data_IF_750077865239
#
_entry.id   IF_750077865239
#
_cell.length_a   1.000
_cell.length_b   1.000
_cell.length_c   1.000
_cell.angle_alpha   90.00
_cell.angle_beta   90.00
_cell.angle_gamma   90.00
#
_symmetry.space_group_name_H-M   'P 1'
#
loop_
_entity.id
_entity.type
_entity.pdbx_description
1 polymer ?
#
# COMPACT_ATOMS: atom_id res chain seq x y z
N UNK A 1 -13.51 40.76 -23.31
CA UNK A 1 -12.75 39.31 -22.71
C UNK A 1 -12.53 39.28 -21.28
N UNK A 2 -12.67 40.32 -20.54
CA UNK A 2 -12.89 40.07 -19.15
C UNK A 2 -13.93 38.69 -18.44
N UNK A 3 -15.17 38.38 -19.14
CA UNK A 3 -15.90 37.44 -18.82
C UNK A 3 -15.45 36.09 -19.08
N UNK A 4 -14.28 35.92 -19.71
CA UNK A 4 -13.88 34.70 -20.33
C UNK A 4 -12.85 33.84 -19.59
N UNK A 5 -11.94 34.94 -18.59
CA UNK A 5 -10.88 35.00 -17.77
C UNK A 5 -11.92 34.57 -16.28
N UNK A 6 -12.82 34.98 -16.21
CA UNK A 6 -13.40 34.80 -14.65
C UNK A 6 -14.30 33.24 -14.93
N UNK A 7 -14.89 32.93 -15.90
CA UNK A 7 -15.14 31.54 -16.06
C UNK A 7 -13.93 30.54 -15.97
N UNK A 8 -12.44 30.75 -16.66
CA UNK A 8 -11.38 29.98 -15.93
C UNK A 8 -10.91 29.47 -14.70
N UNK A 9 -11.42 30.97 -14.07
CA UNK A 9 -10.76 30.79 -12.47
C UNK A 9 -11.84 30.65 -11.72
N UNK A 10 -12.53 30.35 -12.19
CA UNK A 10 -14.16 29.68 -11.56
C UNK A 10 -14.26 27.79 -11.93
N UNK A 11 -13.86 27.68 -12.78
CA UNK A 11 -13.47 26.62 -13.45
C UNK A 11 -12.39 25.52 -12.72
N UNK A 12 -11.59 26.49 -12.49
CA UNK A 12 -10.23 25.64 -11.57
C UNK A 12 -10.12 25.55 -10.09
N UNK A 13 -10.79 26.54 -9.59
CA UNK A 13 -11.16 26.24 -8.30
C UNK A 13 -12.77 25.75 -8.20
N UNK A 14 -13.37 24.90 -8.93
CA UNK A 14 -14.18 23.90 -8.74
C UNK A 14 -13.70 22.68 -8.80
N UNK A 15 -11.87 22.38 -9.30
CA UNK A 15 -11.67 21.17 -9.95
C UNK A 15 -10.74 20.18 -8.78
N UNK A 16 -10.56 21.23 -7.05
CA UNK A 16 -9.38 19.99 -6.55
C UNK A 16 -10.54 19.59 -5.66
N UNK A 17 -11.20 18.62 -6.02
CA UNK A 17 -11.15 17.44 -4.78
C UNK A 17 -10.22 16.25 -5.31
N UNK A 18 -8.89 16.77 -4.86
CA UNK A 18 -8.06 15.65 -4.64
C UNK A 18 -7.85 15.61 -3.43
N UNK A 19 -8.33 14.32 -2.99
CA UNK A 19 -8.13 14.10 -1.63
C UNK A 19 -6.65 13.23 -1.16
N UNK A 20 -6.15 12.67 -2.26
CA UNK A 20 -4.91 12.59 -2.65
C UNK A 20 -4.53 12.02 -1.48
N UNK A 21 -4.92 10.36 -1.08
CA UNK A 21 -5.00 10.04 0.59
C UNK A 21 -4.02 8.69 0.68
N UNK A 22 -2.64 9.28 0.65
CA UNK A 22 -1.60 8.77 1.07
C UNK A 22 -2.27 7.82 2.49
N UNK A 23 -2.01 6.80 2.59
CA UNK A 23 -2.85 6.31 4.28
C UNK A 23 -1.22 5.04 4.65
N UNK A 24 -0.67 5.41 5.73
CA UNK A 24 0.50 4.68 6.59
C UNK A 24 -0.08 3.83 7.39
N UNK A 25 0.09 2.02 7.21
CA UNK A 25 -0.25 1.55 7.83
C UNK A 25 1.02 0.97 8.74
N UNK A 26 0.86 1.33 9.77
CA UNK A 26 2.60 0.94 10.87
C UNK A 26 2.12 -0.50 11.58
N UNK A 27 2.71 -1.22 11.79
CA UNK A 27 2.94 -2.77 12.45
C UNK A 27 3.84 -2.99 13.09
N UNK A 28 3.58 -3.77 14.09
CA UNK A 28 4.42 -4.22 15.26
C UNK A 28 4.50 -5.36 15.19
N UNK A 29 5.45 -6.11 15.66
CA UNK A 29 5.45 -8.21 15.74
C UNK A 29 6.38 -8.41 16.35
N UNK A 30 6.33 -10.15 15.99
CA UNK A 30 7.42 -11.27 16.45
C UNK A 30 7.78 -11.86 15.16
N UNK A 31 9.00 -12.08 14.67
CA UNK A 31 8.96 -13.31 13.88
C UNK A 31 8.60 -15.04 14.55
N UNK A 32 8.11 -15.47 13.70
CA UNK A 32 7.85 -16.49 14.14
C UNK A 32 7.99 -17.55 13.75
N UNK A 33 8.82 -18.09 12.67
CA UNK A 33 9.63 -19.03 11.63
C UNK A 33 10.44 -18.87 10.80
N UNK A 34 11.03 -19.04 9.90
CA UNK A 34 11.92 -19.13 8.97
C UNK A 34 12.03 -20.06 8.12
N UNK A 35 12.03 -19.95 6.43
CA UNK A 35 12.63 -21.22 5.83
C UNK A 35 13.10 -21.00 4.96
N UNK A 36 14.64 -21.10 4.92
CA UNK A 36 15.78 -20.90 4.22
C UNK A 36 15.54 -22.26 3.13
N UNK A 37 15.29 -22.19 1.74
CA UNK A 37 15.34 -23.24 0.95
C UNK A 37 16.59 -23.55 0.14
N UNK A 38 17.15 -22.28 -0.30
CA UNK A 38 18.15 -22.33 -1.09
C UNK A 38 18.91 -20.59 -0.08
N UNK A 39 20.41 -21.26 -0.21
CA UNK A 39 20.90 -20.38 0.42
C UNK A 39 20.78 -20.15 2.25
N UNK A 40 21.35 -18.63 2.63
CA UNK A 40 21.42 -18.72 4.09
C UNK A 40 21.51 -17.30 5.02
N UNK A 41 19.90 -17.09 4.41
CA UNK A 41 19.57 -15.92 4.07
C UNK A 41 19.10 -15.16 5.64
N UNK A 42 18.34 -15.62 6.35
CA UNK A 42 17.83 -15.48 7.39
C UNK A 42 18.57 -16.58 8.38
N UNK A 43 19.13 -15.53 9.41
CA UNK A 43 20.31 -16.38 10.52
C UNK A 43 18.63 -16.96 11.21
N UNK A 44 19.09 -18.25 12.13
CA UNK A 44 17.99 -18.75 13.57
C UNK A 44 17.57 -17.19 14.58
N UNK A 45 18.89 -16.23 14.76
CA UNK A 45 18.57 -15.20 16.07
C UNK A 45 17.32 -14.49 15.47
N UNK A 46 17.00 -14.48 14.28
CA UNK A 46 16.23 -13.54 14.00
C UNK A 46 14.43 -14.03 14.92
N UNK A 47 14.17 -15.34 15.12
CA UNK A 47 13.27 -16.33 15.51
C UNK A 47 12.64 -15.59 16.99
N UNK A 48 11.76 -15.01 17.12
CA UNK A 48 11.51 -14.42 18.21
C UNK A 48 11.86 -12.67 18.20
N UNK A 49 12.23 -11.90 17.58
CA UNK A 49 13.16 -11.24 17.64
C UNK A 49 11.73 -9.99 17.04
N UNK A 50 11.98 -8.64 17.49
CA UNK A 50 10.73 -8.07 17.11
C UNK A 50 10.68 -7.80 15.31
N UNK A 51 9.67 -7.38 14.73
CA UNK A 51 9.32 -6.91 13.38
C UNK A 51 8.46 -5.70 13.59
N UNK A 52 9.34 -4.79 13.41
CA UNK A 52 8.00 -3.21 13.07
C UNK A 52 8.71 -2.47 11.84
N UNK A 53 7.13 -1.73 11.03
CA UNK A 53 7.65 -1.64 9.96
C UNK A 53 6.49 -0.70 9.43
N UNK A 54 6.11 -0.22 8.03
CA UNK A 54 5.34 0.63 7.99
C UNK A 54 4.60 -0.02 5.95
N UNK A 55 3.69 -0.34 5.56
CA UNK A 55 3.32 0.23 4.50
C UNK A 55 2.59 1.52 3.70
N UNK A 56 3.20 1.94 2.89
CA UNK A 56 2.25 3.42 2.75
C UNK A 56 1.68 3.09 1.25
N UNK A 57 0.56 3.92 1.53
CA UNK A 57 0.02 3.12 0.08
C UNK A 57 -1.26 4.21 -0.44
N UNK A 58 -1.24 5.10 -1.36
CA UNK A 58 -2.45 5.70 -1.87
C UNK A 58 -3.92 4.64 -1.98
N UNK A 59 -4.76 5.00 -1.08
CA UNK A 59 -5.76 4.28 -1.08
C UNK A 59 -6.98 5.07 -2.44
N UNK A 60 -6.92 6.39 -2.49
CA UNK A 60 -7.46 6.76 -4.29
C UNK A 60 -7.45 6.25 -5.29
N UNK A 61 -6.42 5.28 -5.28
CA UNK A 61 -6.48 4.19 -6.34
C UNK A 61 -6.68 3.10 -5.62
N UNK A 62 -6.53 2.49 -5.03
CA UNK A 62 -7.29 1.55 -3.98
C UNK A 62 -8.84 1.35 -4.25
N UNK A 63 -9.45 1.95 -5.49
CA UNK A 63 -11.23 2.59 -5.96
C UNK A 63 -11.58 1.46 -7.01
N UNK A 64 -10.53 0.62 -7.58
CA UNK A 64 -10.86 0.06 -9.24
C UNK A 64 -11.18 -1.58 -8.24
N UNK A 65 -11.34 -2.33 -7.61
CA UNK A 65 -11.76 -3.33 -6.79
C UNK A 65 -12.83 -4.18 -7.22
N UNK A 66 -12.97 -4.99 -7.36
CA UNK A 66 -14.68 -5.89 -7.92
C UNK A 66 -14.91 -6.50 -6.00
N UNK A 67 -16.17 -6.61 -6.08
CA UNK A 67 -16.76 -7.41 -4.80
C UNK A 67 -16.79 -8.78 -5.33
N UNK A 68 -16.17 -9.78 -4.48
CA UNK A 68 -16.66 -11.19 -4.76
C UNK A 68 -17.42 -11.45 -3.97
N UNK A 69 -17.83 -11.14 -2.98
CA UNK A 69 -19.17 -11.85 -2.51
C UNK A 69 -19.61 -10.46 -1.70
N UNK A 70 -20.86 -10.20 -0.64
CA UNK A 70 -21.50 -8.90 -0.26
C UNK A 70 -20.82 -8.28 1.36
N UNK A 71 -19.81 -9.29 1.01
CA UNK A 71 -18.77 -8.74 2.40
C UNK A 71 -17.44 -8.63 2.31
N UNK A 72 -16.70 -9.14 0.95
CA UNK A 72 -15.64 -9.56 0.98
C UNK A 72 -15.23 -8.88 -0.79
N UNK A 73 -14.28 -7.60 -0.26
CA UNK A 73 -14.08 -6.70 -1.54
C UNK A 73 -11.95 -6.91 -1.68
N UNK A 74 -11.82 -6.84 -2.96
CA UNK A 74 -10.27 -6.95 -3.38
C UNK A 74 -9.87 -6.32 -4.39
N UNK A 75 -9.12 -4.94 -3.93
CA UNK A 75 -8.93 -4.18 -5.24
C UNK A 75 -7.52 -4.91 -5.37
N UNK A 76 -6.71 -4.52 -6.86
CA UNK A 76 -6.20 -4.36 -7.61
C UNK A 76 -5.19 -3.36 -7.86
N UNK A 77 -4.47 -2.74 -7.74
CA UNK A 77 -3.85 -1.59 -7.72
C UNK A 77 -3.24 -1.90 -9.31
N UNK A 78 -2.85 -2.74 -10.12
CA UNK A 78 -2.34 -2.84 -10.91
C UNK A 78 -2.92 -2.17 -12.37
N UNK A 79 -2.21 -1.53 -12.64
CA UNK A 79 -1.72 -0.91 -13.86
C UNK A 79 -1.20 0.49 -13.82
N UNK A 80 -1.15 1.03 -13.05
CA UNK A 80 -0.45 2.35 -12.94
C UNK A 80 0.83 2.57 -12.18
N UNK A 81 1.18 3.64 -11.45
CA UNK A 81 2.95 3.22 -10.49
C UNK A 81 1.89 3.01 -9.16
N UNK A 82 2.24 1.97 -8.80
CA UNK A 82 2.00 2.17 -7.39
C UNK A 82 2.56 2.79 -6.52
N UNK A 83 1.40 3.08 -5.53
CA UNK A 83 2.04 4.45 -4.51
C UNK A 83 2.68 3.53 -3.43
N UNK A 84 3.03 2.33 -3.41
CA UNK A 84 3.51 1.30 -2.49
C UNK A 84 4.48 1.49 -2.28
N UNK A 85 4.78 1.80 -0.93
CA UNK A 85 6.24 1.77 -0.16
C UNK A 85 6.35 0.91 0.88
N UNK A 86 6.88 -0.44 1.11
CA UNK A 86 7.24 -1.44 2.52
C UNK A 86 8.75 -0.97 2.93
N UNK A 87 8.62 -0.83 4.23
CA UNK A 87 9.76 -0.91 5.12
C UNK A 87 9.74 -1.57 6.40
N UNK A 88 10.31 -1.82 6.81
CA UNK A 88 10.62 -2.70 7.97
C UNK A 88 12.06 -3.31 8.53
N UNK A 89 12.37 -3.61 9.91
CA UNK A 89 13.53 -3.79 10.65
C UNK A 89 13.05 -4.87 11.39
N UNK A 90 14.36 -5.65 11.19
CA UNK A 90 14.49 -7.10 12.46
C UNK A 90 15.92 -6.74 12.87
N UNK A 91 16.27 -6.82 14.05
CA UNK A 91 17.21 -6.69 14.99
C UNK A 91 18.03 -5.49 14.47
N UNK A 92 17.73 -4.15 13.99
CA UNK A 92 18.33 -3.33 13.63
C UNK A 92 18.68 -3.46 12.65
N UNK A 93 18.38 -4.15 11.76
CA UNK A 93 18.42 -3.96 9.99
C UNK A 93 17.24 -4.28 9.28
N UNK A 94 17.62 -2.68 8.25
CA UNK A 94 16.44 -2.05 7.85
C UNK A 94 16.39 -2.79 6.29
N UNK A 95 15.09 -3.20 5.65
CA UNK A 95 14.49 -3.62 4.43
C UNK A 95 13.51 -2.56 3.84
N UNK A 96 13.57 -2.52 3.10
CA UNK A 96 12.94 -1.71 2.11
C UNK A 96 12.44 -2.14 0.79
N UNK A 97 11.34 -2.09 0.25
CA UNK A 97 10.50 -2.50 -1.54
C UNK A 97 9.83 -0.88 -1.70
N UNK A 98 10.67 -0.60 -2.66
CA UNK A 98 10.23 1.35 -2.57
C UNK A 98 9.21 1.58 -4.28
N UNK A 99 8.68 0.52 -4.59
CA UNK A 99 8.66 0.49 -6.24
C UNK A 99 9.12 0.47 -7.26
N UNK A 100 10.55 1.24 -7.22
CA UNK A 100 11.09 1.60 -8.07
C UNK A 100 11.90 0.70 -9.23
N UNK A 101 11.38 -0.63 -9.13
CA UNK A 101 11.38 -1.43 -10.02
C UNK A 101 10.60 -2.46 -10.50
N UNK A 102 9.52 -1.66 -10.18
CA UNK A 102 7.56 -2.38 -10.29
C UNK A 102 7.71 -2.17 -12.21
N UNK A 103 8.41 -0.91 -12.45
CA UNK A 103 8.52 -0.77 -13.85
C UNK A 103 9.26 -1.43 -14.87
N UNK A 104 8.64 -2.66 -15.62
CA UNK A 104 9.04 -3.10 -16.97
C UNK A 104 9.01 -2.38 -18.03
N UNK A 105 10.18 -2.25 -18.65
CA UNK A 105 10.67 -1.55 -19.97
C UNK A 105 10.45 -1.68 -20.76
N UNK A 106 10.79 -3.55 -20.75
CA UNK A 106 10.86 -4.52 -22.28
C UNK A 106 9.33 -4.66 -22.49
N UNK A 107 8.05 -4.41 -21.51
CA UNK A 107 6.95 -4.61 -21.87
C UNK A 107 5.99 -2.98 -21.74
N UNK A 108 6.63 -2.13 -21.36
CA UNK A 108 5.87 -0.79 -21.32
C UNK A 108 5.14 -1.03 -20.03
N UNK A 109 5.36 -1.66 -19.25
CA UNK A 109 3.86 -2.06 -18.08
C UNK A 109 4.53 -2.14 -17.08
N UNK A 110 3.89 -2.05 -15.58
CA UNK A 110 4.24 -2.27 -14.16
C UNK A 110 3.83 -3.79 -13.86
N UNK A 111 4.83 -4.39 -13.81
CA UNK A 111 4.63 -6.06 -13.24
C UNK A 111 4.58 -5.69 -11.43
N UNK A 112 3.58 -4.75 -11.14
CA UNK A 112 2.98 -4.73 -9.63
C UNK A 112 2.34 -6.45 -9.71
N UNK A 113 2.25 -6.56 -8.28
CA UNK A 113 1.37 -7.52 -7.65
C UNK A 113 1.24 -7.19 -6.24
N UNK A 114 0.18 -5.86 -5.97
CA UNK A 114 0.13 -5.08 -5.19
C UNK A 114 -1.47 -5.07 -4.66
N UNK A 115 -1.80 -4.97 -3.46
CA UNK A 115 -3.31 -5.03 -3.11
C UNK A 115 -3.70 -4.48 -2.15
N UNK A 116 -4.51 -4.41 -1.91
CA UNK A 116 -5.46 -4.30 -0.76
C UNK A 116 -6.69 -4.96 -0.75
N UNK A 117 -6.84 -6.06 0.27
CA UNK A 117 -7.89 -6.57 0.45
C UNK A 117 -8.42 -6.59 1.35
N UNK A 118 -10.25 -6.45 2.04
CA UNK A 118 -10.75 -6.26 2.78
C UNK A 118 -12.33 -6.53 2.97
N UNK A 119 -12.48 -7.42 4.33
CA UNK A 119 -13.89 -7.71 4.13
C UNK A 119 -14.35 -7.56 5.76
N UNK A 120 -15.69 -7.27 6.15
CA UNK A 120 -16.66 -7.37 6.73
C UNK A 120 -18.51 -6.77 6.77
N UNK A 121 -19.15 -7.13 8.14
CA UNK A 121 -20.25 -6.36 7.20
C UNK A 121 -21.30 -8.03 7.81
N UNK A 122 -22.15 -8.49 7.10
CA UNK A 122 -22.76 -9.39 7.59
C UNK A 122 -23.20 -10.15 5.92
N UNK A 123 -23.10 -11.76 6.03
CA UNK A 123 -23.10 -12.20 4.97
C UNK A 123 -24.59 -12.32 4.24
N UNK A 124 -24.50 -13.39 2.96
CA UNK A 124 -25.91 -13.89 2.72
C UNK A 124 -26.91 -14.67 3.49
N UNK A 125 -26.45 -15.21 4.48
CA UNK A 125 -27.54 -16.08 5.71
C UNK A 125 -27.45 -14.42 6.85
N UNK A 126 -26.97 -13.98 6.79
CA UNK A 126 -27.27 -12.95 7.90
C UNK A 126 -26.34 -13.34 9.12
N UNK A 127 -25.10 -13.75 8.65
CA UNK A 127 -24.05 -14.17 9.93
C UNK A 127 -23.08 -12.98 9.60
N UNK A 128 -22.55 -12.75 10.87
CA UNK A 128 -21.64 -11.48 11.19
C UNK A 128 -19.92 -12.21 10.39
N UNK A 129 -19.68 -11.03 9.55
CA UNK A 129 -18.15 -11.39 8.77
C UNK A 129 -17.42 -10.51 9.43
N UNK A 130 -16.31 -10.75 10.00
CA UNK A 130 -15.02 -10.32 10.38
C UNK A 130 -14.65 -9.19 9.63
N UNK A 131 -14.28 -7.88 10.66
CA UNK A 131 -13.31 -6.92 9.92
C UNK A 131 -12.13 -7.57 9.65
N UNK A 132 -11.63 -7.38 8.82
CA UNK A 132 -10.21 -7.67 8.22
C UNK A 132 -9.36 -7.32 6.78
N UNK A 133 -8.28 -6.87 6.90
CA UNK A 133 -8.03 -6.35 5.82
C UNK A 133 -6.57 -7.22 5.58
N UNK A 134 -6.01 -6.99 4.56
CA UNK A 134 -4.72 -8.07 4.15
C UNK A 134 -4.33 -6.60 2.88
N UNK A 135 -2.69 -6.51 3.27
CA UNK A 135 -1.85 -5.98 2.25
C UNK A 135 -0.84 -6.96 1.31
N UNK A 136 -0.31 -6.32 0.57
CA UNK A 136 0.55 -6.98 0.02
C UNK A 136 1.23 -6.29 -1.22
N UNK A 137 2.90 -6.34 -1.03
CA UNK A 137 3.93 -5.69 -1.98
C UNK A 137 4.38 -6.43 -2.90
N UNK A 138 5.23 -6.78 -3.89
CA UNK A 138 5.77 -7.04 -4.93
C UNK A 138 6.73 -6.29 -5.41
N UNK A 139 7.78 -6.45 -5.63
CA UNK A 139 8.90 -6.07 -5.90
C UNK A 139 10.20 -6.70 -6.96
N UNK A 140 10.24 -6.75 -8.44
CA UNK A 140 11.08 -7.56 -8.88
C UNK A 140 11.82 -6.54 -9.56
N UNK A 141 13.39 -7.00 -9.70
CA UNK A 141 14.31 -6.83 -9.99
C UNK A 141 15.51 -7.39 -11.10
N UNK A 142 15.41 -6.72 -12.08
CA UNK A 142 16.47 -7.52 -13.30
C UNK A 142 17.69 -6.70 -13.54
N UNK A 143 18.84 -6.90 -13.83
CA UNK A 143 19.75 -6.42 -14.00
C UNK A 143 20.97 -7.03 -14.81
N UNK A 144 20.93 -7.01 -16.24
CA UNK A 144 21.99 -7.77 -16.84
C UNK A 144 23.21 -7.12 -17.04
N UNK A 145 24.32 -7.22 -16.50
CA UNK A 145 25.80 -6.74 -16.62
C UNK A 145 26.86 -7.89 -17.34
N UNK A 146 26.99 -7.14 -18.73
CA UNK A 146 28.17 -8.15 -19.42
C UNK A 146 27.48 -9.82 -20.04
N UNK A 147 26.15 -9.44 -20.10
CA UNK A 147 25.83 -11.00 -20.25
C UNK A 147 25.61 -11.59 -19.04
N UNK A 148 25.94 -11.62 -17.90
CA UNK A 148 25.30 -12.28 -16.88
C UNK A 148 24.03 -11.43 -16.52
N UNK A 149 23.03 -12.31 -16.37
CA UNK A 149 21.78 -11.52 -15.65
C UNK A 149 21.53 -12.22 -14.06
N UNK A 150 21.23 -10.86 -13.28
CA UNK A 150 20.62 -11.32 -11.71
C UNK A 150 19.03 -10.74 -11.79
N UNK A 151 18.33 -12.15 -11.31
CA UNK A 151 16.75 -11.35 -10.88
C UNK A 151 16.46 -12.08 -9.86
N UNK A 152 16.24 -10.87 -8.62
CA UNK A 152 15.60 -10.48 -8.06
C UNK A 152 13.84 -10.30 -7.42
N UNK A 153 13.24 -11.37 -6.62
CA UNK A 153 12.12 -11.07 -6.97
C UNK A 153 11.62 -11.29 -4.93
N UNK A 154 11.21 -9.95 -4.74
CA UNK A 154 10.81 -9.94 -3.02
C UNK A 154 9.42 -9.29 -3.01
N UNK A 155 8.99 -10.47 -2.04
CA UNK A 155 7.29 -10.10 -1.52
C UNK A 155 7.06 -9.97 0.05
N UNK A 156 6.43 -8.90 0.28
CA UNK A 156 6.12 -8.70 1.86
C UNK A 156 4.38 -8.48 1.85
N UNK A 157 3.77 -9.27 2.90
CA UNK A 157 2.68 -9.81 2.96
C UNK A 157 2.31 -9.55 3.99
N UNK A 158 1.25 -8.68 5.09
CA UNK A 158 0.19 -9.18 6.15
C UNK A 158 -1.07 -8.69 6.02
N UNK A 159 -1.70 -9.35 7.17
CA UNK A 159 -2.85 -8.86 7.37
C UNK A 159 -3.06 -8.77 8.29
N UNK A 160 -4.64 -8.54 8.91
CA UNK A 160 -5.39 -8.65 10.27
C UNK A 160 -6.68 -9.09 10.23
N UNK A 161 -7.11 -9.66 11.21
CA UNK A 161 -9.02 -9.92 11.50
C UNK A 161 -9.29 -9.61 12.85
N UNK A 162 -10.80 -9.73 12.82
CA UNK A 162 -11.23 -9.47 14.19
C UNK A 162 -12.57 -9.10 14.42
N UNK A 163 -13.25 -10.53 14.93
CA UNK A 163 -14.51 -10.24 14.97
C UNK A 163 -15.16 -10.09 15.62
N UNK A 164 -14.81 -8.87 16.25
CA UNK A 164 -15.57 -8.00 16.76
C UNK A 164 -15.84 -6.56 15.21
N UNK A 165 -17.36 -6.37 14.93
CA UNK A 165 -16.40 -5.41 13.80
C UNK A 165 -16.73 -3.54 14.30
N UNK A 166 -15.92 -3.29 14.77
CA UNK A 166 -15.22 -2.24 15.40
C UNK A 166 -14.34 -1.36 14.37
N UNK A 167 -13.78 -1.47 13.48
CA UNK A 167 -12.75 -0.74 12.77
C UNK A 167 -12.90 -0.58 11.38
N UNK A 168 -13.61 -1.40 10.43
CA UNK A 168 -14.58 -1.28 8.92
C UNK A 168 -15.87 -0.95 9.43
N UNK A 169 -15.93 0.12 9.94
CA UNK A 169 -17.66 0.61 10.06
C UNK A 169 -17.80 1.14 9.19
N UNK A 170 -17.06 1.91 8.74
CA UNK A 170 -17.41 3.55 7.95
C UNK A 170 -17.33 3.04 6.61
N UNK A 171 -18.02 2.65 5.58
CA UNK A 171 -17.87 2.15 4.19
C UNK A 171 -19.25 3.83 3.59
N UNK A 172 -18.40 4.13 3.05
CA UNK A 172 -19.30 5.49 1.98
C UNK A 172 -18.92 4.94 0.70
N UNK A 173 -20.11 5.98 0.44
CA UNK A 173 -20.11 5.69 -1.43
C UNK A 173 -19.43 6.85 -2.13
N UNK A 174 -18.62 5.76 -3.08
CA UNK A 174 -17.40 6.63 -3.85
C UNK A 174 -17.89 7.21 -4.84
N UNK A 175 -17.27 8.65 -5.36
CA UNK A 175 -18.03 9.09 -6.63
C UNK A 175 -17.56 8.56 -7.47
N UNK A 176 -18.36 8.15 -8.63
CA UNK A 176 -18.19 7.39 -10.02
C UNK A 176 -17.74 5.65 -9.76
N UNK A 177 -17.69 5.13 -8.26
CA UNK A 177 -17.85 3.55 -8.33
C UNK A 177 -19.40 3.57 -7.74
N UNK A 178 -19.65 2.27 -8.26
CA UNK A 178 -21.12 1.64 -7.70
C UNK A 178 -21.20 0.98 -6.23
N UNK A 179 -19.78 0.56 -5.51
CA UNK A 179 -19.42 0.01 -4.74
C UNK A 179 -19.32 1.30 -3.25
N UNK A 180 -19.52 0.52 -1.87
CA UNK A 180 -18.76 1.18 -0.98
C UNK A 180 -17.47 0.68 -0.70
N UNK A 181 -16.67 1.51 -0.14
CA UNK A 181 -15.54 1.73 0.43
C UNK A 181 -15.49 1.62 1.37
N UNK A 182 -14.17 1.38 2.51
CA UNK A 182 -14.16 1.86 4.11
C UNK A 182 -13.23 3.38 3.83
N UNK A 183 -13.90 4.33 4.73
CA UNK A 183 -13.47 5.39 5.23
C UNK A 183 -11.77 5.05 5.48
N UNK A 184 -10.86 4.95 4.62
CA UNK A 184 -9.48 5.04 4.43
C UNK A 184 -8.82 6.22 5.17
N UNK A 185 -9.48 7.26 5.44
CA UNK A 185 -9.12 8.71 6.25
C UNK A 185 -9.25 8.16 8.16
N UNK A 186 -10.04 7.10 8.33
CA UNK A 186 -10.23 6.56 9.50
C UNK A 186 -8.73 6.59 10.30
N UNK A 187 -8.87 6.41 11.33
CA UNK A 187 -7.87 5.71 12.41
C UNK A 187 -8.00 5.03 12.66
N UNK A 188 -7.08 3.61 12.20
CA UNK A 188 -7.89 2.44 12.93
C UNK A 188 -6.32 1.82 13.78
N UNK A 189 -6.99 1.45 14.76
CA UNK A 189 -5.72 0.36 15.74
C UNK A 189 -6.23 -0.53 16.29
N UNK A 190 -5.63 -1.54 15.67
CA UNK A 190 -5.68 -2.98 15.74
C UNK A 190 -4.73 -3.61 16.73
N UNK A 191 -4.60 -4.02 17.57
CA UNK A 191 -4.27 -5.00 19.10
C UNK A 191 -4.57 -6.40 18.92
N UNK A 192 -3.06 -7.23 19.05
CA UNK A 192 -3.37 -8.41 19.44
C UNK A 192 -3.74 -8.38 21.09
N UNK A 193 -5.14 -8.95 21.40
CA UNK A 193 -5.27 -9.26 23.00
C UNK A 193 -5.00 -10.55 23.81
N UNK A 194 -3.99 -11.72 22.37
CA UNK A 194 -3.33 -12.70 23.15
C UNK A 194 -3.93 -13.69 23.32
N UNK A 195 -5.71 -13.33 23.06
CA UNK A 195 -6.46 -14.85 23.05
C UNK A 195 -6.49 -15.74 22.33
N UNK A 196 -6.32 -17.01 23.09
CA UNK A 196 -6.20 -18.54 21.88
C UNK A 196 -7.64 -18.36 21.34
N UNK A 197 -8.16 -18.51 20.25
CA UNK A 197 -9.47 -19.14 19.49
C UNK A 197 -10.21 -17.36 19.01
N UNK A 198 -9.48 -16.06 19.57
CA UNK A 198 -10.98 -15.06 20.31
C UNK A 198 -10.66 -14.00 19.11
N UNK A 199 -10.86 -14.16 17.60
CA UNK A 199 -11.82 -13.24 16.84
C UNK A 199 -10.67 -12.53 16.01
N UNK A 200 -9.73 -12.08 16.99
CA UNK A 200 -8.71 -11.16 16.53
C UNK A 200 -6.90 -11.44 16.26
N UNK A 201 -6.64 -11.95 14.89
CA UNK A 201 -6.05 -12.39 14.44
C UNK A 201 -4.62 -11.56 13.29
N UNK A 202 -3.87 -11.54 13.79
CA UNK A 202 -2.85 -10.99 12.44
C UNK A 202 -1.71 -11.55 12.13
N UNK A 203 -1.26 -11.75 11.37
CA UNK A 203 0.16 -11.81 10.43
C UNK A 203 0.85 -11.85 8.98
N UNK A 204 1.78 -12.31 8.54
CA UNK A 204 2.41 -11.75 7.64
C UNK A 204 3.72 -12.45 6.99
N UNK A 205 4.36 -12.25 6.06
CA UNK A 205 5.48 -12.88 5.68
C UNK A 205 6.29 -11.88 4.46
N UNK A 206 7.67 -12.07 4.94
CA UNK A 206 8.41 -11.72 3.64
C UNK A 206 8.96 -13.06 2.70
N UNK A 207 8.93 -12.54 1.32
CA UNK A 207 10.04 -13.73 0.54
C UNK A 207 10.55 -13.23 0.00
N UNK A 208 12.20 -13.89 -0.42
CA UNK A 208 13.26 -13.19 -0.88
C UNK A 208 13.73 -14.55 -1.70
N UNK A 209 13.96 -14.19 -3.38
CA UNK A 209 14.03 -14.65 -4.34
C UNK A 209 15.06 -14.47 -5.20
N UNK A 210 16.06 -14.92 -5.38
CA UNK A 210 17.10 -14.52 -6.21
C UNK A 210 17.93 -15.55 -6.86
N UNK A 211 17.99 -15.51 -8.41
CA UNK A 211 18.61 -16.18 -8.95
C UNK A 211 20.35 -15.36 -9.93
N UNK A 212 20.85 -16.29 -9.92
CA UNK A 212 22.14 -15.74 -11.02
C UNK A 212 22.46 -16.37 -12.52
N UNK A 213 22.26 -16.16 -13.52
CA UNK A 213 22.34 -16.77 -14.70
C UNK A 213 23.56 -16.15 -14.95
N UNK A 214 24.60 -17.16 -15.81
CA UNK A 214 26.22 -16.67 -16.34
C UNK A 214 26.25 -16.39 -17.47
N UNK A 215 24.97 -16.53 -18.36
CA UNK A 215 24.32 -16.73 -19.70
C UNK A 215 25.43 -17.06 -20.72
N UNK A 216 26.12 -18.38 -19.93
CA UNK A 216 27.15 -19.42 -20.45
C UNK A 216 26.66 -21.16 -20.53
N UNK A 217 26.34 -20.89 -19.19
CA UNK A 217 26.24 -22.65 -18.43
C UNK A 217 25.29 -23.05 -17.96
N UNK A 218 24.02 -22.11 -17.23
CA UNK A 218 22.80 -22.49 -16.55
C UNK A 218 22.60 -21.17 -15.51
N UNK A 219 21.46 -20.60 -15.46
CA UNK A 219 20.90 -20.35 -14.08
C UNK A 219 20.97 -20.66 -12.89
N UNK A 220 20.96 -20.55 -12.04
CA UNK A 220 21.11 -20.92 -10.92
C UNK A 220 20.42 -19.95 -9.31
N UNK A 221 19.76 -20.76 -8.55
CA UNK A 221 19.16 -19.87 -7.62
C UNK A 221 20.08 -20.14 -6.63
N UNK A 222 19.84 -18.31 -6.46
CA UNK A 222 21.02 -18.23 -4.97
C UNK A 222 20.79 -18.22 -3.67
N UNK A 223 19.09 -17.41 -3.82
CA UNK A 223 18.89 -17.26 -2.52
C UNK A 223 17.27 -18.28 -2.90
N UNK A 224 16.67 -18.57 -1.85
CA UNK A 224 14.76 -18.76 -1.71
C UNK A 224 14.49 -18.94 -0.03
N UNK A 225 14.39 -17.75 0.34
CA UNK A 225 14.32 -17.89 1.81
C UNK A 225 12.68 -16.73 2.15
N UNK A 226 11.88 -17.66 3.18
CA UNK A 226 11.36 -16.54 3.76
C UNK A 226 10.79 -16.80 5.43
N UNK A 227 10.17 -15.63 5.36
CA UNK A 227 10.29 -15.29 6.67
C UNK A 227 8.65 -15.06 7.38
N UNK A 228 8.13 -15.40 8.70
CA UNK A 228 6.98 -15.20 8.88
C UNK A 228 7.32 -14.82 10.27
N UNK A 229 6.03 -13.50 10.54
CA UNK A 229 6.03 -12.88 11.67
C UNK A 229 3.95 -12.99 11.78
N UNK A 230 4.30 -13.01 13.49
CA UNK A 230 2.71 -12.52 13.82
C UNK A 230 2.84 -10.95 14.71
N UNK A 231 1.64 -10.22 14.51
CA UNK A 231 1.19 -9.23 14.53
C UNK A 231 1.04 -8.79 15.77
N UNK A 232 1.24 -7.85 16.79
CA UNK A 232 0.34 -7.45 17.74
C UNK A 232 0.24 -5.97 17.78
N UNK A 233 0.45 -5.63 16.53
CA UNK A 233 -0.32 -4.04 16.57
C UNK A 233 0.03 -3.44 14.96
N UNK A 234 -1.32 -3.33 14.84
CA UNK A 234 -1.61 -2.53 13.40
C UNK A 234 -2.25 -0.74 13.80
N UNK A 235 -1.59 0.29 12.51
CA UNK A 235 -1.89 1.53 13.07
C UNK A 235 -1.97 1.84 11.82
N UNK A 236 -3.26 2.39 11.34
CA UNK A 236 -3.45 3.93 10.18
C UNK A 236 -3.01 4.97 10.26
N UNK A 237 -2.78 5.71 9.76
CA UNK A 237 -2.27 7.16 9.54
C UNK A 237 -2.58 8.04 8.17
N UNK A 238 -3.19 8.86 8.08
CA UNK A 238 -3.01 9.72 6.94
C UNK A 238 -1.70 10.63 6.62
N UNK A 239 -0.82 9.99 5.50
CA UNK A 239 0.19 10.94 5.42
C UNK A 239 -0.55 12.29 4.80
N UNK A 240 -0.58 13.18 6.01
CA UNK A 240 -1.04 14.56 5.47
C UNK A 240 -1.15 14.92 3.87
N UNK A 241 -2.68 15.07 3.77
CA UNK A 241 -3.08 15.80 3.32
C UNK A 241 -2.52 16.86 2.03
N UNK A 242 -2.01 16.72 0.52
CA UNK A 242 -1.21 17.62 0.12
C UNK A 242 -2.19 18.82 0.47
N UNK A 243 -2.06 19.52 0.81
CA UNK A 243 -2.66 20.89 1.28
C UNK A 243 -3.25 21.56 0.08
N UNK A 244 -4.42 21.54 -0.62
CA UNK A 244 -5.08 21.78 -1.41
C UNK A 244 -4.40 23.62 -1.50
N UNK A 245 -3.98 24.19 -2.09
CA UNK A 245 -3.60 25.62 -1.83
C UNK A 245 -4.49 26.50 -1.10
N UNK A 246 -4.70 26.86 0.10
CA UNK A 246 -5.90 27.34 0.04
C UNK A 246 -6.74 28.66 -1.06
N UNK A 247 -7.74 28.24 -1.24
CA UNK A 247 -8.31 29.59 -2.70
C UNK A 247 -8.19 30.55 -2.31
N UNK A 248 -8.41 31.32 -1.27
CA UNK A 248 -7.95 32.53 -0.74
C UNK A 248 -6.38 33.21 -1.04
N UNK A 249 -6.04 32.05 -0.89
CA UNK A 249 -4.25 32.23 -1.14
C UNK A 249 -3.71 32.73 -2.93
N UNK A 250 -4.71 31.50 -3.54
CA UNK A 250 -4.87 31.49 -5.12
C UNK A 250 -5.47 33.07 -5.50
N UNK A 251 -6.55 33.32 -5.21
CA UNK A 251 -7.17 34.24 -5.23
C UNK A 251 -6.35 35.45 -5.24
N UNK A 252 -5.50 35.67 -3.53
CA UNK A 252 -5.00 37.42 -3.81
C UNK A 252 -3.25 36.99 -4.39
N UNK A 253 -2.62 35.75 -4.97
CA UNK A 253 -1.82 35.69 -6.18
C UNK A 253 -2.48 36.29 -7.57
N UNK A 254 -3.60 35.72 -7.90
CA UNK A 254 -4.43 36.10 -9.04
C UNK A 254 -5.10 37.86 -9.18
N UNK A 255 -5.49 38.34 -8.12
CA UNK A 255 -5.34 39.87 -7.65
C UNK A 255 -4.17 40.82 -7.94
N UNK A 256 -3.39 39.89 -6.87
CA UNK A 256 -1.74 40.48 -6.89
C UNK A 256 -1.61 40.72 -8.82
N UNK A 257 -1.80 39.70 -9.22
CA UNK A 257 -0.80 39.44 -11.04
C UNK A 257 -2.03 40.62 -11.66
N UNK A 258 -3.15 40.40 -11.35
CA UNK A 258 -3.98 41.48 -12.39
C UNK A 258 -3.71 43.11 -11.78
N UNK A 259 -3.14 43.38 -10.85
CA UNK A 259 -3.15 44.49 -10.23
C UNK A 259 -1.63 45.00 -10.87
N UNK A 260 -0.41 44.05 -11.16
CA UNK A 260 0.54 44.81 -12.10
C UNK A 260 0.54 44.51 -13.10
N UNK A 261 -0.08 43.74 -13.72
CA UNK A 261 -0.17 44.11 -15.19
C UNK A 261 -1.47 45.78 -15.36
N UNK A 262 -2.21 45.84 -14.65
CA UNK A 262 -2.41 47.37 -14.79
C UNK A 262 -1.88 48.25 -14.44
N UNK A 263 -0.60 48.16 -13.84
CA UNK A 263 1.01 48.87 -13.45
C UNK A 263 1.78 49.09 -14.81
N UNK A 264 1.75 48.25 -15.69
CA UNK A 264 2.90 47.82 -16.65
C UNK A 264 2.20 48.79 -17.53
N UNK A 265 0.74 49.32 -18.01
CA UNK A 265 0.37 49.85 -19.08
C UNK A 265 0.16 51.28 -19.07
#
# INVERSE_FOLDING_TARGET
>A
MLKRNVIILFTLMMSFSSSAALVKFSFEGKVTDIDNIVGSFWDSSVIGAKISGYMIMDTERAIGGREETSYYWWNNIDSDPGALTTFFEILGKSYTLSGDYDYNAMYDSYVTDEFLEYGGGIDEYGDAVPDNFGLKDTEQHETIVNGEETFINKKFAFGISDSLIDFLTDFRPVPGVGEPQPDWLQEILWIDDGTIDNGKSGGGSFDYYETFDDGITSRETVADAMLYFRLNQVSTQQISPVSTPNSFVLFIIAAVMVVFRFRLR
#
